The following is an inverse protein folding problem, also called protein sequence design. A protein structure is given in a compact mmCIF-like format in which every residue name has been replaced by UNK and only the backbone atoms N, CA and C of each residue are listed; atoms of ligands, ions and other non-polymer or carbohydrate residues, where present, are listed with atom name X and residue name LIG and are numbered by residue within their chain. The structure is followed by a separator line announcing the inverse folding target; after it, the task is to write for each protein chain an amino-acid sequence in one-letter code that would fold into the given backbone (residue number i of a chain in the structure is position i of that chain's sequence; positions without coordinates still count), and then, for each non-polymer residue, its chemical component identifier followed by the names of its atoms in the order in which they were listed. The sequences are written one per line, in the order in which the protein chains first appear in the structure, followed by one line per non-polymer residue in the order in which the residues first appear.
data_IF_709502548397
#
_entry.id   IF_709502548397
#
_cell.length_a   1.000
_cell.length_b   1.000
_cell.length_c   1.000
_cell.angle_alpha   90.00
_cell.angle_beta   90.00
_cell.angle_gamma   90.00
#
_symmetry.space_group_name_H-M   'P 1'
#
loop_
_entity.id
_entity.type
_entity.pdbx_description
1 polymer ?
#
# COMPACT_ATOMS: atom_id res chain seq x y z
N UNK A 1 12.34 -19.26 -4.39
CA UNK A 1 13.10 -18.36 -5.23
C UNK A 1 12.71 -17.10 -5.17
N UNK A 2 13.34 -15.89 -4.95
CA UNK A 2 12.97 -14.71 -4.71
C UNK A 2 13.18 -13.63 -5.33
N UNK A 3 11.97 -12.59 -4.84
CA UNK A 3 11.49 -12.15 -5.99
C UNK A 3 12.53 -10.84 -6.19
N UNK A 4 12.85 -10.70 -5.69
CA UNK A 4 14.12 -9.72 -5.83
C UNK A 4 15.43 -10.29 -6.54
N UNK A 5 15.46 -11.50 -7.41
CA UNK A 5 16.48 -11.69 -8.73
C UNK A 5 15.92 -11.11 -9.99
N UNK A 6 14.93 -10.37 -10.52
CA UNK A 6 13.89 -9.74 -11.10
C UNK A 6 14.47 -8.51 -11.41
N UNK A 7 14.74 -7.53 -10.26
CA UNK A 7 15.20 -5.94 -10.26
C UNK A 7 16.16 -5.64 -10.71
N UNK A 8 17.26 -6.40 -11.04
CA UNK A 8 18.62 -6.06 -11.54
C UNK A 8 18.77 -6.17 -13.51
N UNK A 9 17.80 -6.86 -13.54
CA UNK A 9 17.75 -6.79 -15.23
C UNK A 9 17.38 -5.35 -15.65
N UNK A 10 16.72 -4.40 -15.64
CA UNK A 10 16.88 -3.45 -16.35
C UNK A 10 17.95 -2.48 -16.44
N UNK A 11 18.72 -2.61 -16.29
CA UNK A 11 20.11 -1.67 -16.23
C UNK A 11 21.14 -1.75 -17.44
N UNK A 12 21.53 -2.98 -17.89
CA UNK A 12 22.65 -3.58 -18.87
C UNK A 12 21.72 -3.75 -20.74
N UNK A 13 21.49 -2.46 -20.63
CA UNK A 13 20.97 -2.17 -22.36
C UNK A 13 21.27 -0.81 -22.88
N UNK A 14 22.19 -0.41 -23.04
CA UNK A 14 22.46 0.53 -23.57
C UNK A 14 24.14 1.30 -23.17
N UNK A 15 24.82 0.48 -24.14
CA UNK A 15 26.07 0.80 -24.44
C UNK A 15 26.22 0.80 -26.07
N UNK A 16 26.53 1.93 -26.73
CA UNK A 16 26.68 2.03 -28.35
C UNK A 16 26.75 3.12 -28.98
N UNK A 17 28.29 3.94 -28.26
CA UNK A 17 29.43 4.67 -29.12
C UNK A 17 28.63 5.82 -29.86
N UNK A 18 29.77 6.99 -29.64
CA UNK A 18 30.82 7.61 -30.51
C UNK A 18 31.02 8.60 -29.68
N UNK A 19 33.05 8.50 -30.12
CA UNK A 19 33.66 9.39 -29.71
C UNK A 19 33.82 10.57 -31.29
N UNK A 20 33.77 11.90 -30.50
CA UNK A 20 35.14 12.54 -31.09
C UNK A 20 35.25 14.04 -29.79
N UNK A 21 36.47 14.16 -29.46
CA UNK A 21 37.41 15.02 -29.59
C UNK A 21 37.08 16.65 -29.53
N UNK A 22 36.99 17.09 -28.38
CA UNK A 22 37.88 18.51 -28.46
C UNK A 22 38.06 19.98 -29.16
N UNK A 23 37.88 20.58 -28.24
CA UNK A 23 38.25 22.37 -28.48
C UNK A 23 37.82 23.13 -27.40
N UNK A 24 38.93 23.81 -26.54
CA UNK A 24 38.91 25.21 -25.71
C UNK A 24 38.28 26.17 -26.33
N UNK A 25 37.01 26.90 -25.97
CA UNK A 25 37.09 28.24 -26.24
C UNK A 25 36.13 28.79 -24.68
N UNK A 26 36.86 29.96 -24.03
CA UNK A 26 36.47 30.56 -23.27
C UNK A 26 36.00 31.75 -23.93
N UNK A 27 34.69 32.33 -24.17
CA UNK A 27 34.70 33.57 -24.03
C UNK A 27 33.34 34.29 -23.47
N UNK A 28 33.41 35.09 -22.78
CA UNK A 28 32.73 35.66 -21.59
C UNK A 28 31.25 36.55 -22.30
N UNK A 29 29.91 36.08 -21.99
CA UNK A 29 28.87 37.22 -21.95
C UNK A 29 27.76 37.24 -20.99
N UNK A 30 28.04 37.81 -20.13
CA UNK A 30 26.72 38.17 -19.17
C UNK A 30 25.58 38.29 -20.09
N UNK A 31 24.68 37.52 -19.46
CA UNK A 31 23.00 37.94 -19.86
C UNK A 31 22.62 37.52 -18.33
N UNK A 32 22.39 38.93 -17.67
CA UNK A 32 21.39 39.45 -16.21
C UNK A 32 19.20 39.44 -16.79
N UNK A 33 19.26 37.78 -16.87
CA UNK A 33 17.73 38.27 -17.09
C UNK A 33 17.43 37.94 -15.48
N UNK A 34 16.63 39.66 -15.33
CA UNK A 34 15.93 39.85 -13.90
C UNK A 34 14.78 39.11 -14.50
N UNK A 35 14.29 38.00 -13.78
CA UNK A 35 12.98 36.97 -13.77
C UNK A 35 12.84 37.82 -12.82
N UNK A 36 12.09 38.84 -12.12
CA UNK A 36 11.29 39.07 -11.16
C UNK A 36 10.29 38.76 -10.88
N UNK A 37 9.37 37.37 -10.82
CA UNK A 37 8.65 36.77 -10.68
C UNK A 37 8.40 36.52 -9.14
N UNK A 38 7.74 37.50 -8.18
CA UNK A 38 7.18 37.05 -6.92
C UNK A 38 6.50 35.99 -6.63
N UNK A 39 7.13 34.48 -6.71
CA UNK A 39 6.71 33.64 -6.08
C UNK A 39 7.39 33.76 -4.55
N UNK A 40 6.12 33.03 -3.92
CA UNK A 40 6.24 32.60 -2.32
C UNK A 40 6.82 31.27 -2.63
N UNK A 41 7.95 31.02 -2.77
CA UNK A 41 8.62 29.54 -2.56
C UNK A 41 8.65 29.09 -1.18
N UNK A 42 7.71 27.73 -1.05
CA UNK A 42 7.75 27.40 -0.05
C UNK A 42 8.64 26.50 0.12
N UNK A 43 9.56 26.63 1.30
CA UNK A 43 10.63 25.94 0.72
C UNK A 43 11.03 24.65 1.07
N UNK A 44 11.80 24.32 1.22
CA UNK A 44 11.89 23.09 0.67
C UNK A 44 11.82 21.84 1.99
N UNK A 45 12.53 22.77 3.20
CA UNK A 45 12.25 22.13 4.48
C UNK A 45 10.91 22.11 4.97
N UNK A 46 10.22 23.12 4.58
CA UNK A 46 8.88 23.62 4.89
C UNK A 46 7.78 22.07 4.27
N UNK A 47 8.22 21.81 3.02
CA UNK A 47 7.40 20.98 2.19
C UNK A 47 7.53 19.99 2.58
N UNK A 48 8.57 19.18 3.27
CA UNK A 48 9.33 17.94 4.31
C UNK A 48 8.41 17.74 5.06
N UNK A 49 8.50 18.93 5.86
CA UNK A 49 7.68 18.92 7.09
C UNK A 49 6.03 19.01 6.78
N UNK A 50 5.73 19.01 6.05
CA UNK A 50 4.00 19.01 5.54
C UNK A 50 4.06 17.40 4.97
N UNK A 51 4.39 17.08 4.22
CA UNK A 51 5.07 15.40 3.65
C UNK A 51 4.65 14.74 5.08
N UNK A 52 5.69 15.37 6.16
CA UNK A 52 5.46 14.09 7.30
C UNK A 52 4.69 14.30 8.03
N UNK A 53 3.83 15.33 8.49
CA UNK A 53 2.49 15.79 8.79
C UNK A 53 1.57 14.79 8.35
N UNK A 54 1.41 15.39 6.92
CA UNK A 54 0.19 14.51 6.25
C UNK A 54 0.15 12.86 6.15
N UNK A 55 1.79 12.57 6.23
CA UNK A 55 2.02 11.11 6.55
C UNK A 55 1.14 10.72 7.84
N UNK A 56 1.88 11.09 8.90
CA UNK A 56 1.47 10.83 10.86
C UNK A 56 -0.41 11.21 10.12
N UNK A 57 -0.69 11.66 9.87
CA UNK A 57 -2.25 11.88 9.69
C UNK A 57 -3.16 11.26 8.91
N UNK A 58 -2.95 10.64 8.08
CA UNK A 58 -3.16 9.90 6.88
C UNK A 58 -3.05 8.18 7.77
N UNK A 59 -1.79 7.60 8.34
CA UNK A 59 -1.66 6.84 9.51
C UNK A 59 -2.64 7.01 10.38
N UNK A 60 -2.74 8.08 11.17
CA UNK A 60 -3.75 8.43 12.26
C UNK A 60 -5.25 7.58 11.73
N UNK A 61 -5.54 7.99 10.56
CA UNK A 61 -6.79 8.09 10.19
C UNK A 61 -7.33 6.26 9.77
N UNK A 62 -6.03 5.69 9.90
CA UNK A 62 -6.06 3.92 9.64
C UNK A 62 -6.09 3.60 11.27
N UNK A 63 -5.23 3.70 12.11
CA UNK A 63 -5.18 3.66 13.47
C UNK A 63 -6.27 3.92 14.26
N UNK A 64 -7.18 4.75 14.32
CA UNK A 64 -8.14 5.11 14.96
C UNK A 64 -9.05 4.11 15.91
N UNK A 65 -9.28 3.96 16.70
CA UNK A 65 -10.01 3.09 17.61
C UNK A 65 -11.67 3.61 17.77
N UNK A 66 -12.46 2.35 17.17
CA UNK A 66 -14.03 2.45 16.99
C UNK A 66 -14.50 2.27 18.51
N UNK A 67 -14.51 3.67 19.39
CA UNK A 67 -14.72 3.80 20.62
C UNK A 67 -16.75 3.24 20.65
N UNK A 68 -17.11 3.61 19.91
CA UNK A 68 -18.80 3.30 19.75
C UNK A 68 -19.76 2.18 19.36
N UNK A 69 -18.54 1.52 18.49
CA UNK A 69 -18.60 0.03 17.47
C UNK A 69 -19.29 0.69 16.07
N UNK A 70 -19.74 1.59 16.11
CA UNK A 70 -20.26 2.59 15.02
C UNK A 70 -18.98 3.08 13.72
N UNK A 71 -18.40 2.17 13.27
CA UNK A 71 -17.62 2.14 12.12
C UNK A 71 -18.02 2.56 11.36
N UNK A 72 -18.61 3.30 11.20
CA UNK A 72 -19.53 3.95 9.52
C UNK A 72 -19.65 5.47 9.61
N UNK A 73 -18.99 5.87 11.13
CA UNK A 73 -18.53 7.08 11.62
C UNK A 73 -16.86 7.21 10.55
N UNK A 74 -16.26 6.14 10.31
CA UNK A 74 -14.76 6.27 9.86
C UNK A 74 -14.78 6.86 8.35
N UNK A 75 -14.13 7.82 8.34
CA UNK A 75 -13.91 8.98 6.96
C UNK A 75 -13.35 7.46 5.56
N UNK A 76 -12.92 6.46 6.03
CA UNK A 76 -11.84 5.80 5.38
C UNK A 76 -12.79 4.76 4.93
N UNK A 77 -13.58 4.39 5.87
CA UNK A 77 -14.89 3.33 5.43
C UNK A 77 -15.79 3.80 4.42
N UNK A 78 -16.60 5.19 5.04
CA UNK A 78 -17.15 5.92 4.21
C UNK A 78 -16.69 6.07 2.56
N UNK A 79 -15.55 6.39 2.36
CA UNK A 79 -14.65 6.10 1.06
C UNK A 79 -14.57 5.40 0.44
N UNK A 80 -14.70 4.26 1.46
CA UNK A 80 -14.48 2.70 0.63
C UNK A 80 -15.86 2.56 0.47
N UNK A 81 -17.04 2.65 1.02
CA UNK A 81 -18.23 2.26 0.43
C UNK A 81 -19.09 3.38 -1.12
N UNK A 82 -18.17 4.55 -1.07
CA UNK A 82 -18.49 5.13 -2.38
C UNK A 82 -17.53 4.25 -3.36
N UNK A 83 -16.30 3.78 -3.38
CA UNK A 83 -15.82 3.21 -4.04
C UNK A 83 -16.40 1.88 -4.47
N UNK A 84 -17.45 1.38 -3.40
CA UNK A 84 -18.44 0.42 -3.95
C UNK A 84 -19.22 0.06 -4.86
N UNK A 85 -19.72 1.98 -5.29
CA UNK A 85 -20.68 2.37 -6.17
C UNK A 85 -20.54 1.96 -7.93
N UNK A 86 -20.91 1.24 -8.65
CA UNK A 86 -20.32 1.04 -10.27
C UNK A 86 -21.28 2.13 -10.60
N UNK A 87 -20.48 3.12 -11.70
CA UNK A 87 -20.59 4.14 -11.87
C UNK A 87 -21.82 3.79 -13.15
N UNK A 88 -21.29 2.61 -14.37
CA UNK A 88 -21.85 2.69 -16.00
C UNK A 88 -23.21 1.83 -15.51
N UNK A 89 -23.45 0.76 -14.69
CA UNK A 89 -24.86 -0.01 -14.54
C UNK A 89 -25.83 0.51 -13.51
N UNK A 90 -25.25 1.15 -12.30
CA UNK A 90 -26.26 1.61 -11.02
C UNK A 90 -25.77 0.49 -10.22
N UNK A 91 -25.64 0.53 -9.28
CA UNK A 91 -25.68 -0.49 -8.17
C UNK A 91 -24.35 -0.88 -7.81
N UNK A 92 -24.16 -1.89 -7.07
CA UNK A 92 -22.54 -2.22 -6.11
C UNK A 92 -22.02 -2.99 -6.73
N UNK A 93 -20.37 -2.77 -7.05
CA UNK A 93 -19.73 -3.85 -7.19
C UNK A 93 -19.82 -5.34 -6.83
N UNK A 94 -19.76 -6.13 -7.41
CA UNK A 94 -20.07 -7.46 -6.87
C UNK A 94 -18.24 -7.96 -5.97
N UNK A 95 -18.53 -8.68 -4.98
CA UNK A 95 -17.52 -9.00 -4.16
C UNK A 95 -16.19 -9.25 -4.88
N UNK A 96 -16.29 -10.15 -5.96
CA UNK A 96 -14.86 -10.38 -6.79
C UNK A 96 -14.54 -9.65 -7.14
N UNK A 97 -15.06 -8.42 -7.90
CA UNK A 97 -14.15 -7.02 -7.73
C UNK A 97 -14.09 -6.08 -7.10
N UNK A 98 -14.14 -6.08 -5.74
CA UNK A 98 -14.18 -5.37 -4.96
C UNK A 98 -13.19 -5.57 -3.50
N UNK A 99 -12.81 -6.81 -3.30
CA UNK A 99 -11.73 -7.30 -2.83
C UNK A 99 -10.33 -6.82 -3.95
N UNK A 100 -10.02 -6.57 -4.60
CA UNK A 100 -9.00 -6.59 -4.93
C UNK A 100 -8.42 -4.52 -4.77
N UNK A 101 -9.63 -3.66 -4.32
CA UNK A 101 -9.27 -2.37 -3.83
C UNK A 101 -9.24 -2.64 -2.73
N UNK A 102 -9.90 -3.66 -1.23
CA UNK A 102 -9.32 -3.49 -0.14
C UNK A 102 -8.03 -3.96 -0.27
N UNK A 103 -7.47 -4.78 -1.33
CA UNK A 103 -5.98 -5.30 -0.92
C UNK A 103 -4.83 -4.57 -1.62
N UNK A 104 -5.70 -3.24 -2.07
CA UNK A 104 -4.79 -2.08 -2.49
C UNK A 104 -4.61 -1.07 -1.74
N UNK A 105 -5.63 -1.25 -0.92
CA UNK A 105 -5.66 -0.07 0.68
C UNK A 105 -4.66 -0.74 1.42
N UNK A 106 -5.07 -1.81 1.57
CA UNK A 106 -3.82 -2.68 2.55
C UNK A 106 -2.31 -2.66 2.26
N UNK A 107 -1.51 -2.79 1.07
CA UNK A 107 -0.47 -2.63 0.24
C UNK A 107 -0.03 -1.17 0.31
N UNK A 108 -0.99 0.06 0.19
CA UNK A 108 -1.14 1.38 0.21
C UNK A 108 -0.45 1.81 1.77
N UNK A 109 -1.78 1.07 2.70
CA UNK A 109 -1.32 1.27 4.29
C UNK A 109 0.07 0.73 4.68
N UNK A 110 0.66 -0.56 4.46
CA UNK A 110 1.81 -0.86 4.32
C UNK A 110 2.90 -0.26 3.98
N UNK A 111 2.87 0.49 2.98
CA UNK A 111 4.53 1.18 2.08
C UNK A 111 4.22 2.24 3.28
N UNK A 112 3.15 2.82 3.49
CA UNK A 112 2.76 4.25 4.51
C UNK A 112 3.43 3.87 5.75
N UNK A 113 3.34 2.86 5.94
CA UNK A 113 3.79 2.34 7.36
C UNK A 113 5.34 2.26 7.43
N UNK A 114 5.43 1.95 6.78
CA UNK A 114 7.26 1.51 6.24
C UNK A 114 7.79 2.47 6.03
N UNK A 115 7.37 3.61 5.68
CA UNK A 115 7.75 5.13 4.92
C UNK A 115 8.06 5.84 5.81
N UNK A 116 6.91 5.80 7.19
CA UNK A 116 6.93 6.34 8.39
C UNK A 116 8.06 5.66 9.27
N UNK A 117 8.08 4.19 9.87
CA UNK A 117 8.89 3.86 10.31
C UNK A 117 10.31 3.79 10.35
N UNK A 118 10.63 4.51 8.34
CA UNK A 118 12.16 4.84 7.52
C UNK A 118 12.30 5.87 8.23
N UNK A 119 11.46 7.28 7.96
CA UNK A 119 11.70 8.58 8.87
C UNK A 119 12.00 8.84 10.16
N UNK A 120 11.27 7.91 10.88
CA UNK A 120 11.52 7.73 12.15
C UNK A 120 13.05 7.25 12.81
N UNK A 121 13.25 6.66 12.22
CA UNK A 121 14.78 6.23 12.81
C UNK A 121 15.73 6.82 11.55
N UNK A 122 15.50 7.52 11.13
CA UNK A 122 16.23 8.78 10.30
C UNK A 122 16.42 10.20 11.19
N UNK A 123 15.20 10.56 12.05
CA UNK A 123 15.08 11.48 13.34
C UNK A 123 16.17 10.59 14.21
N UNK A 124 15.71 9.51 14.38
CA UNK A 124 16.33 8.68 15.85
C UNK A 124 18.09 8.99 15.87
N UNK A 125 18.82 8.56 14.26
CA UNK A 125 20.34 8.95 14.05
C UNK A 125 20.36 10.09 14.15
N UNK A 126 19.62 11.14 13.45
CA UNK A 126 20.13 12.39 13.84
C UNK A 126 20.39 12.89 14.87
N UNK A 127 19.40 12.85 16.32
CA UNK A 127 19.39 12.70 17.38
C UNK A 127 20.59 12.27 18.27
N UNK A 128 20.91 11.01 17.94
CA UNK A 128 21.98 10.36 18.90
C UNK A 128 23.61 11.32 17.73
N UNK A 129 23.50 11.30 16.59
CA UNK A 129 24.18 12.02 16.05
C UNK A 129 24.31 13.52 16.87
N UNK A 130 24.02 13.91 17.73
CA UNK A 130 23.73 15.62 18.58
C UNK A 130 25.04 14.80 19.83
N UNK A 131 24.81 13.64 19.99
CA UNK A 131 25.78 13.74 21.10
C UNK A 131 26.70 12.30 21.14
N UNK A 132 26.90 11.66 19.61
CA UNK A 132 27.66 10.52 19.66
C UNK A 132 28.48 10.68 17.66
N UNK A 133 29.31 9.81 17.82
CA UNK A 133 29.97 10.07 15.92
C UNK A 133 28.89 9.11 15.54
N UNK A 134 29.70 9.52 14.10
CA UNK A 134 28.23 8.45 12.98
C UNK A 134 28.06 7.45 12.97
N UNK A 135 29.43 6.53 13.18
CA UNK A 135 29.11 4.97 13.60
C UNK A 135 28.32 4.47 14.86
N UNK A 136 28.79 5.31 15.91
CA UNK A 136 28.42 4.69 17.06
C UNK A 136 26.36 5.24 17.13
N UNK A 137 26.39 6.07 16.73
CA UNK A 137 25.03 6.44 16.22
C UNK A 137 23.87 5.61 15.67
N UNK A 138 24.59 4.55 14.39
CA UNK A 138 24.33 3.65 13.70
C UNK A 138 23.91 2.80 14.20
N UNK A 139 24.63 2.29 14.92
CA UNK A 139 24.34 0.88 16.08
C UNK A 139 23.88 0.83 16.71
N UNK A 140 23.75 1.86 18.16
CA UNK A 140 22.65 2.10 18.42
C UNK A 140 21.01 2.76 18.19
N UNK A 141 21.12 3.18 16.56
CA UNK A 141 20.28 3.46 16.06
C UNK A 141 18.77 2.03 16.60
N UNK A 142 18.27 1.86 16.74
CA UNK A 142 16.60 0.90 16.52
C UNK A 142 17.07 0.64 15.41
N UNK A 143 17.09 -0.75 15.14
CA UNK A 143 16.74 -1.48 14.21
C UNK A 143 15.44 -1.76 13.44
N UNK A 144 15.93 -0.96 12.17
CA UNK A 144 14.23 -0.99 11.33
C UNK A 144 13.72 -1.88 10.93
N UNK A 145 13.67 -3.34 11.12
CA UNK A 145 12.66 -4.37 11.45
C UNK A 145 12.22 -4.12 12.67
N UNK A 146 12.62 -3.81 13.62
CA UNK A 146 12.37 -4.17 15.17
C UNK A 146 11.04 -2.54 15.10
N UNK A 147 11.12 -1.59 14.74
CA UNK A 147 10.36 -0.17 14.53
C UNK A 147 8.75 -0.53 13.28
N UNK A 148 9.23 -0.93 12.20
CA UNK A 148 8.08 -1.96 11.26
C UNK A 148 7.31 -3.04 12.06
N UNK A 149 8.22 -4.42 12.85
CA UNK A 149 7.13 -5.32 13.38
C UNK A 149 6.50 -4.57 13.82
N UNK A 150 6.80 -3.70 15.27
CA UNK A 150 5.68 -2.83 16.18
C UNK A 150 4.90 -2.53 15.72
N UNK A 151 4.78 -1.40 14.57
CA UNK A 151 3.83 -1.16 13.99
C UNK A 151 3.20 -1.90 12.91
N UNK A 152 3.34 -2.62 12.81
CA UNK A 152 3.06 -3.52 11.57
C UNK A 152 1.92 -4.77 12.74
N UNK A 153 2.34 -4.69 14.03
CA UNK A 153 1.69 -5.95 15.22
C UNK A 153 0.54 -4.74 15.46
N UNK A 154 0.58 -3.70 15.63
CA UNK A 154 -0.42 -2.99 16.09
C UNK A 154 -1.24 -2.70 15.00
N UNK A 155 -0.97 -2.46 13.53
CA UNK A 155 -1.83 -1.50 12.15
C UNK A 155 -2.05 -2.72 11.71
N UNK A 156 -1.21 -4.04 11.36
CA UNK A 156 -1.75 -4.59 10.45
C UNK A 156 -2.06 -6.38 10.90
N UNK A 157 -1.96 -6.49 11.71
CA UNK A 157 -2.29 -7.83 12.49
C UNK A 157 -3.99 -8.23 12.76
N UNK A 158 -4.19 -9.12 12.29
CA UNK A 158 -5.96 -9.56 12.58
C UNK A 158 -6.61 -9.32 14.12
N UNK A 159 -6.68 -8.64 14.66
CA UNK A 159 -7.40 -9.12 15.99
C UNK A 159 -8.31 -10.01 15.91
N UNK A 160 -7.91 -11.14 16.70
CA UNK A 160 -9.41 -11.95 16.78
C UNK A 160 -10.66 -11.76 16.96
N UNK A 161 -11.79 -11.76 16.83
CA UNK A 161 -13.32 -11.93 17.35
C UNK A 161 -13.27 -12.19 18.71
N UNK A 162 -13.29 -11.05 19.66
CA UNK A 162 -13.48 -11.55 21.20
C UNK A 162 -12.52 -11.07 22.07
N UNK A 163 -11.44 -10.27 21.32
CA UNK A 163 -9.82 -10.27 22.21
C UNK A 163 -9.95 -9.04 23.00
N UNK A 164 -11.48 -7.98 22.84
CA UNK A 164 -11.68 -7.10 24.05
C UNK A 164 -10.92 -5.64 23.56
N UNK A 165 -9.82 -5.96 22.59
CA UNK A 165 -9.36 -4.90 21.95
C UNK A 165 -10.46 -4.23 20.45
N UNK A 166 -10.53 -2.38 21.07
CA UNK A 166 -11.21 -1.77 19.86
C UNK A 166 -10.83 -1.77 18.72
N UNK A 167 -11.76 -2.34 17.49
CA UNK A 167 -11.45 -2.43 16.20
C UNK A 167 -11.37 -1.21 15.61
N UNK A 168 -9.59 -0.95 14.84
CA UNK A 168 -9.40 0.11 14.26
C UNK A 168 -9.74 -0.21 12.47
N UNK A 169 -10.62 1.26 11.78
CA UNK A 169 -10.54 1.21 10.06
C UNK A 169 -9.43 -0.26 9.78
N UNK A 170 -8.56 0.09 9.69
CA UNK A 170 -7.04 -1.07 8.97
C UNK A 170 -7.74 -2.70 9.34
N UNK A 171 -8.20 -2.65 10.57
CA UNK A 171 -8.19 -4.33 10.75
C UNK A 171 -9.78 -4.73 10.39
N UNK A 172 -10.80 -3.38 10.82
CA UNK A 172 -12.28 -4.06 9.58
C UNK A 172 -11.70 -4.36 8.35
N UNK A 173 -11.26 -3.38 7.42
CA UNK A 173 -10.53 -3.68 5.93
C UNK A 173 -9.84 -5.16 6.02
N UNK A 174 -9.07 -5.42 6.85
CA UNK A 174 -8.00 -6.72 6.67
C UNK A 174 -9.06 -7.76 6.64
N UNK A 175 -9.78 -7.69 8.02
CA UNK A 175 -11.22 -8.66 8.16
C UNK A 175 -12.24 -8.92 6.96
N UNK A 176 -12.60 -7.61 6.43
CA UNK A 176 -13.80 -7.72 5.35
C UNK A 176 -13.16 -8.26 4.09
N UNK A 177 -12.03 -8.12 3.77
CA UNK A 177 -11.04 -8.18 2.99
C UNK A 177 -10.82 -10.13 3.08
N UNK A 178 -10.15 -10.81 3.92
CA UNK A 178 -10.42 -12.39 4.52
C UNK A 178 -11.93 -12.90 4.18
N UNK A 179 -13.09 -11.88 4.69
CA UNK A 179 -13.93 -12.56 4.31
C UNK A 179 -14.57 -12.84 2.69
N UNK A 180 -14.13 -11.40 2.13
CA UNK A 180 -14.49 -11.31 0.66
C UNK A 180 -13.71 -12.35 -0.76
N UNK A 181 -12.35 -13.16 0.43
CA UNK A 181 -11.44 -14.03 -0.24
C UNK A 181 -12.10 -15.41 0.17
N UNK A 182 -12.96 -15.35 1.07
CA UNK A 182 -13.53 -16.51 1.48
C UNK A 182 -14.98 -17.27 0.88
N UNK A 183 -15.70 -15.89 0.55
CA UNK A 183 -16.77 -15.83 -0.48
C UNK A 183 -16.22 -16.46 -2.06
N UNK A 184 -15.01 -15.98 -2.00
CA UNK A 184 -14.88 -16.18 -3.65
C UNK A 184 -14.12 -17.88 -4.13
N UNK A 185 -13.92 -18.54 -2.09
CA UNK A 185 -13.48 -20.21 -1.99
C UNK A 185 -14.37 -20.63 -2.26
N UNK A 186 -15.62 -20.31 -1.39
CA UNK A 186 -16.56 -20.99 -1.37
C UNK A 186 -17.87 -21.01 -2.40
N UNK A 187 -17.59 -19.60 -2.76
CA UNK A 187 -18.97 -19.59 -4.07
C UNK A 187 -18.78 -20.33 -5.10
N UNK A 188 -19.77 -21.35 -5.50
CA UNK A 188 -19.53 -22.01 -6.64
C UNK A 188 -19.57 -21.24 -7.14
N UNK A 189 -18.70 -21.29 -9.05
CA UNK A 189 -18.81 -20.82 -10.32
C UNK A 189 -20.48 -20.86 -10.64
N UNK A 190 -20.09 -19.44 -11.56
CA UNK A 190 -21.86 -18.97 -12.55
C UNK A 190 -22.15 -20.70 -13.13
N UNK A 191 -21.63 -21.36 -13.00
CA UNK A 191 -21.99 -22.64 -13.70
C UNK A 191 -23.22 -22.76 -13.28
N UNK A 192 -24.19 -23.37 -14.13
CA UNK A 192 -25.00 -23.90 -13.35
C UNK A 192 -24.91 -25.57 -13.34
N UNK A 193 -24.91 -26.09 -12.29
CA UNK A 193 -25.52 -27.78 -11.84
C UNK A 193 -26.40 -27.77 -12.80
N UNK A 194 -26.97 -28.62 -14.47
CA UNK A 194 -28.23 -28.78 -14.60
C UNK A 194 -28.10 -30.45 -14.97
N UNK A 195 -29.37 -30.74 -14.22
CA UNK A 195 -29.43 -31.94 -13.89
C UNK A 195 -31.01 -32.28 -14.97
N UNK A 196 -30.20 -33.59 -15.66
CA UNK A 196 -31.44 -34.26 -16.64
C UNK A 196 -30.83 -35.70 -16.70
N UNK A 197 -32.00 -35.99 -16.06
CA UNK A 197 -32.43 -37.66 -15.58
C UNK A 197 -31.42 -38.20 -14.63
N UNK A 198 -30.44 -38.99 -15.27
CA UNK A 198 -29.46 -39.35 -15.03
C UNK A 198 -28.43 -38.55 -14.80
N UNK A 199 -27.79 -37.86 -15.86
CA UNK A 199 -26.60 -37.02 -15.88
C UNK A 199 -26.47 -35.77 -15.19
N UNK A 200 -25.77 -34.98 -14.46
CA UNK A 200 -25.27 -33.97 -14.21
C UNK A 200 -24.21 -33.40 -14.90
N UNK A 201 -24.50 -32.12 -15.42
CA UNK A 201 -23.51 -31.53 -16.54
C UNK A 201 -23.41 -30.06 -15.44
N UNK A 202 -22.00 -29.99 -15.32
CA UNK A 202 -21.28 -28.77 -15.17
C UNK A 202 -19.97 -28.27 -15.97
N UNK A 203 -20.86 -27.30 -16.79
CA UNK A 203 -19.64 -26.62 -17.51
C UNK A 203 -19.65 -27.44 -18.79
N UNK A 204 -18.44 -28.24 -19.19
CA UNK A 204 -18.36 -28.96 -20.42
C UNK A 204 -18.33 -30.59 -20.02
N UNK A 205 -18.48 -30.75 -18.37
CA UNK A 205 -18.11 -31.75 -18.17
C UNK A 205 -19.57 -32.73 -17.37
N UNK A 206 -20.19 -33.69 -18.28
CA UNK A 206 -21.03 -34.52 -17.98
C UNK A 206 -20.85 -35.35 -17.36
N UNK A 207 -21.25 -35.87 -16.51
CA UNK A 207 -21.27 -37.17 -15.38
C UNK A 207 -22.14 -38.15 -15.42
N UNK A 208 -22.35 -39.19 -16.02
CA UNK A 208 -23.56 -39.96 -15.43
C UNK A 208 -23.33 -40.89 -14.23
N UNK A 209 -24.36 -40.92 -13.21
CA UNK A 209 -24.38 -41.42 -12.45
C UNK A 209 -23.97 -42.76 -12.05
N UNK A 210 -23.95 -43.88 -13.27
CA UNK A 210 -23.48 -45.00 -12.97
C UNK A 210 -22.16 -44.98 -13.34
N UNK A 211 -20.90 -44.09 -13.47
CA UNK A 211 -19.85 -44.14 -13.67
C UNK A 211 -18.86 -43.48 -12.17
N UNK A 212 -19.58 -43.01 -11.36
CA UNK A 212 -19.09 -43.04 -9.91
C UNK A 212 -19.18 -43.96 -9.14
N UNK A 213 -19.35 -44.89 -9.83
CA UNK A 213 -18.90 -46.36 -8.84
C UNK A 213 -17.42 -46.80 -8.44
#
# INVERSE_FOLDING_TARGET
MSIWKRLESWHDGREGGRSDNNSNHSDDSSNKSSDDSSGYGVSETDRKRLQRDCLDVVVQFLDHPFKNGNYYESIVIGALAIMGFNREGGGWVPVINYTPIYSAVIKVARYLVLYQSILERDRQKAQLRQWMGERQAEEEAEGLFRIVRDKVQRFITRIPEGAGVDLTPMNWIINTRTYGKQIRYITPGTERIDWHGDQIIHGQVRITMGEIS
#
